data_IF_801705514011
#
_entry.id   IF_801705514011
#
_cell.length_a   1.000
_cell.length_b   1.000
_cell.length_c   1.000
_cell.angle_alpha   90.00
_cell.angle_beta   90.00
_cell.angle_gamma   90.00
#
_symmetry.space_group_name_H-M   'P 1'
#
loop_
_entity.id
_entity.type
_entity.pdbx_description
1 polymer ?
#
# COMPACT_ATOMS: atom_id res chain seq x y z
N UNK A 1 -28.05 29.73 9.72
CA UNK A 1 -29.58 28.74 9.68
C UNK A 1 -28.60 27.25 9.66
N UNK A 2 -28.43 26.19 10.27
CA UNK A 2 -27.76 24.94 10.79
C UNK A 2 -28.08 24.28 9.32
N UNK A 3 -27.09 23.83 8.14
CA UNK A 3 -27.70 22.90 7.56
C UNK A 3 -27.66 21.51 8.01
N UNK A 4 -29.36 21.01 7.38
CA UNK A 4 -29.67 19.74 7.42
C UNK A 4 -28.23 18.63 7.61
N UNK A 5 -28.36 18.07 8.17
CA UNK A 5 -27.37 16.71 7.81
C UNK A 5 -27.04 16.03 6.41
N UNK A 6 -26.41 15.82 5.63
CA UNK A 6 -26.51 14.96 4.87
C UNK A 6 -27.21 13.70 4.64
N UNK A 7 -27.40 13.11 3.96
CA UNK A 7 -28.18 11.71 4.14
C UNK A 7 -26.60 10.78 4.47
N UNK A 8 -27.07 9.63 5.35
CA UNK A 8 -25.54 8.36 5.47
C UNK A 8 -25.41 8.48 4.07
N UNK A 9 -23.91 8.00 3.94
CA UNK A 9 -23.51 7.38 2.06
C UNK A 9 -24.17 5.83 2.41
N UNK A 10 -24.14 5.62 0.67
CA UNK A 10 -24.51 4.62 0.45
C UNK A 10 -23.70 3.27 0.17
N UNK A 11 -22.15 3.95 -0.33
CA UNK A 11 -21.28 3.40 -0.18
C UNK A 11 -19.86 4.20 0.48
N UNK A 12 -18.84 2.76 0.90
CA UNK A 12 -18.13 3.58 1.70
C UNK A 12 -16.42 3.04 0.43
N UNK A 13 -15.63 3.41 0.12
CA UNK A 13 -14.36 3.17 -0.23
C UNK A 13 -13.41 3.56 0.28
N UNK A 14 -12.64 2.25 0.70
CA UNK A 14 -11.52 1.83 0.96
C UNK A 14 -9.88 2.12 -0.14
N UNK A 15 -8.82 2.60 0.60
CA UNK A 15 -7.79 2.14 0.34
C UNK A 15 -7.21 1.28 1.70
N UNK A 16 -6.61 0.27 1.18
CA UNK A 16 -6.10 -0.99 1.56
C UNK A 16 -4.42 -0.83 2.83
N UNK A 17 -3.13 -0.33 2.15
CA UNK A 17 -2.05 -0.13 2.69
C UNK A 17 -2.24 1.24 3.59
N UNK A 18 -1.92 0.96 4.67
CA UNK A 18 -1.95 2.44 5.31
C UNK A 18 -3.49 2.45 6.24
N UNK A 19 -4.48 1.92 5.34
CA UNK A 19 -5.84 2.19 6.16
C UNK A 19 -6.19 0.90 6.45
N UNK A 20 -6.24 -0.35 6.21
CA UNK A 20 -7.16 -1.48 6.41
C UNK A 20 -5.83 -2.35 6.59
N UNK A 21 -4.58 -2.36 6.73
CA UNK A 21 -3.50 -2.98 6.94
C UNK A 21 -2.25 -2.15 7.27
N UNK A 22 -1.36 -2.11 8.08
CA UNK A 22 -0.06 -1.46 8.43
C UNK A 22 0.24 -0.75 6.94
N UNK A 23 0.91 0.39 7.08
CA UNK A 23 1.47 0.90 5.65
C UNK A 23 2.79 0.35 5.31
N UNK A 24 2.97 -0.14 3.90
CA UNK A 24 4.02 -0.55 3.51
C UNK A 24 5.34 0.71 3.43
N UNK A 25 4.84 2.40 3.78
CA UNK A 25 5.95 2.90 3.68
C UNK A 25 6.51 2.90 4.88
N UNK A 26 5.94 2.28 6.10
CA UNK A 26 6.52 2.26 7.51
C UNK A 26 7.63 1.48 7.24
N UNK A 27 7.69 0.45 6.82
CA UNK A 27 8.87 -1.01 6.44
C UNK A 27 9.96 -0.06 5.49
N UNK A 28 9.37 0.85 4.50
CA UNK A 28 10.44 1.79 4.22
C UNK A 28 10.90 3.01 4.86
N UNK A 29 10.32 3.72 6.00
CA UNK A 29 11.50 4.32 7.16
C UNK A 29 12.16 3.56 7.80
N UNK A 30 11.86 2.10 8.46
CA UNK A 30 12.28 1.72 8.90
C UNK A 30 13.88 1.40 8.56
N UNK A 31 13.15 0.67 6.98
CA UNK A 31 15.05 0.06 6.12
C UNK A 31 15.67 1.89 6.30
N UNK A 32 15.13 2.84 6.02
CA UNK A 32 15.95 4.04 5.75
C UNK A 32 16.89 4.58 6.93
N UNK A 33 16.28 4.40 8.46
CA UNK A 33 16.94 4.36 9.54
C UNK A 33 18.31 3.36 9.79
N UNK A 34 17.51 1.84 9.51
CA UNK A 34 18.77 0.68 9.96
C UNK A 34 19.96 1.31 8.41
N UNK A 35 20.00 1.81 7.22
CA UNK A 35 20.70 1.88 6.51
C UNK A 35 21.21 3.00 6.48
N UNK A 36 21.16 4.26 7.51
CA UNK A 36 21.37 5.36 7.65
C UNK A 36 21.09 6.17 6.34
N UNK A 37 20.07 5.68 5.37
CA UNK A 37 19.22 6.81 4.03
C UNK A 37 18.79 7.80 5.16
N UNK A 38 18.69 9.39 4.32
CA UNK A 38 18.64 10.26 4.45
C UNK A 38 16.38 9.70 4.73
N UNK A 39 15.92 10.03 5.66
CA UNK A 39 14.70 9.57 5.72
C UNK A 39 13.75 10.17 4.85
N UNK A 40 12.53 9.85 3.81
CA UNK A 40 12.15 9.97 3.12
C UNK A 40 12.41 9.82 1.63
N UNK A 41 13.77 9.53 1.17
CA UNK A 41 14.65 9.64 0.37
C UNK A 41 13.81 8.44 -0.78
N UNK A 42 13.88 7.11 -0.38
CA UNK A 42 13.18 5.70 -1.02
C UNK A 42 11.50 6.31 -1.37
N UNK A 43 10.94 6.52 -0.94
CA UNK A 43 9.33 6.65 -0.77
C UNK A 43 9.76 8.00 -1.74
N UNK A 44 10.74 8.96 -2.34
CA UNK A 44 10.49 9.84 -2.76
C UNK A 44 11.20 9.44 -4.55
N UNK A 45 12.09 8.31 -4.42
CA UNK A 45 13.02 8.16 -5.23
C UNK A 45 11.61 6.80 -6.30
N UNK A 46 10.53 6.27 -5.13
CA UNK A 46 9.57 5.68 -5.91
C UNK A 46 8.93 6.63 -6.61
N UNK A 47 8.36 7.24 -6.28
CA UNK A 47 7.04 8.19 -6.62
C UNK A 47 7.66 9.63 -7.90
N UNK A 48 9.09 9.82 -7.49
CA UNK A 48 9.79 10.06 -9.24
C UNK A 48 9.54 9.56 -10.06
N UNK A 49 9.81 7.99 -10.06
CA UNK A 49 9.72 6.95 -11.32
C UNK A 49 8.59 7.32 -12.54
N UNK A 50 9.50 7.65 -13.56
CA UNK A 50 8.48 7.95 -14.83
C UNK A 50 6.92 6.89 -15.01
N UNK A 51 6.17 7.60 -15.44
CA UNK A 51 4.90 7.98 -14.83
C UNK A 51 4.78 5.79 -15.89
N UNK A 52 5.25 6.23 -17.27
CA UNK A 52 4.97 5.11 -18.47
C UNK A 52 5.82 4.15 -17.83
N UNK A 53 7.10 4.35 -17.84
CA UNK A 53 7.89 3.26 -17.57
C UNK A 53 9.23 3.21 -15.62
N UNK A 54 8.68 3.92 -15.27
CA UNK A 54 8.98 3.05 -13.84
C UNK A 54 8.63 1.95 -13.31
N UNK A 55 9.67 1.28 -12.41
CA UNK A 55 10.00 0.06 -12.67
C UNK A 55 8.34 0.40 -11.39
N UNK A 56 8.31 0.24 -10.22
CA UNK A 56 7.63 0.54 -9.23
C UNK A 56 5.77 1.16 -10.26
N UNK A 57 6.13 1.69 -10.99
CA UNK A 57 4.27 2.12 -11.39
C UNK A 57 4.10 1.07 -12.47
N UNK A 58 4.86 0.65 -13.71
CA UNK A 58 4.54 -0.86 -14.36
C UNK A 58 4.23 -1.81 -13.45
N UNK A 59 5.00 -2.15 -12.10
CA UNK A 59 4.19 -3.18 -11.44
C UNK A 59 2.88 -3.33 -10.89
N UNK A 60 2.79 -1.97 -10.38
CA UNK A 60 1.70 -1.71 -10.08
C UNK A 60 0.05 -1.38 -11.05
N UNK A 61 0.59 -1.44 -12.33
CA UNK A 61 -0.25 -1.63 -13.42
C UNK A 61 -0.28 -3.42 -13.97
N UNK A 62 0.59 -3.86 -13.88
CA UNK A 62 0.71 -5.00 -13.59
C UNK A 62 1.22 -5.22 -15.44
N UNK A 63 2.02 -4.57 -15.37
CA UNK A 63 2.96 -4.32 -17.13
C UNK A 63 4.08 -4.65 -17.06
N UNK A 64 4.93 -4.84 -15.29
CA UNK A 64 6.06 -5.75 -15.48
C UNK A 64 5.63 -7.33 -14.00
N UNK A 65 6.00 -8.28 -14.40
CA UNK A 65 6.15 -9.74 -13.86
C UNK A 65 7.30 -9.38 -12.44
N UNK A 66 6.59 -9.13 -11.29
CA UNK A 66 7.69 -9.57 -10.06
C UNK A 66 8.69 -10.51 -10.32
N UNK A 67 10.10 -10.27 -10.16
CA UNK A 67 11.30 -11.23 -10.40
C UNK A 67 12.21 -10.04 -10.88
N UNK A 68 13.54 -11.60 -11.06
CA UNK A 68 14.98 -10.75 -10.40
C UNK A 68 15.24 -9.66 -11.70
N UNK A 69 14.76 -9.52 -13.00
CA UNK A 69 14.54 -8.62 -14.02
C UNK A 69 13.72 -7.11 -13.45
N UNK A 70 13.10 -7.19 -12.65
CA UNK A 70 12.66 -6.23 -12.13
C UNK A 70 12.80 -5.83 -10.86
N UNK A 71 13.53 -6.56 -10.17
CA UNK A 71 14.22 -6.03 -8.49
C UNK A 71 15.56 -5.20 -9.52
N UNK A 72 16.06 -5.41 -10.63
CA UNK A 72 17.31 -5.19 -11.18
C UNK A 72 16.83 -3.32 -11.54
N UNK A 73 15.68 -3.58 -12.10
CA UNK A 73 15.05 -2.04 -12.76
C UNK A 73 14.55 -1.30 -11.50
N UNK A 74 13.75 -2.10 -10.77
CA UNK A 74 13.73 -1.37 -9.90
C UNK A 74 14.78 -0.82 -8.73
N UNK A 75 15.74 -1.63 -8.67
CA UNK A 75 17.49 -0.72 -7.34
C UNK A 75 17.79 -0.13 -8.47
N UNK A 76 17.54 -0.05 -9.96
CA UNK A 76 18.34 1.13 -10.28
C UNK A 76 17.64 2.65 -10.60
N UNK A 77 16.07 2.44 -10.46
CA UNK A 77 15.36 3.24 -9.84
C UNK A 77 15.66 4.23 -8.88
N UNK A 78 16.04 3.20 -7.64
CA UNK A 78 15.64 3.90 -6.85
C UNK A 78 16.95 4.22 -6.09
N UNK A 79 18.46 4.44 -7.26
CA UNK A 79 19.87 4.68 -6.92
C UNK A 79 19.49 6.00 -8.30
N UNK A 80 18.72 6.15 -8.53
CA UNK A 80 19.19 7.29 -9.68
C UNK A 80 19.56 8.43 -9.09
N UNK A 81 20.56 8.95 -10.15
CA UNK A 81 20.81 10.28 -9.82
C UNK A 81 20.43 10.93 -9.76
N UNK A 82 19.30 11.28 -10.46
CA UNK A 82 18.81 12.53 -10.56
C UNK A 82 17.82 12.81 -9.72
N UNK A 83 17.24 11.26 -9.27
CA UNK A 83 16.41 11.39 -8.10
C UNK A 83 16.91 11.92 -6.76
N UNK A 84 18.52 11.46 -6.78
CA UNK A 84 19.09 11.71 -5.11
C UNK A 84 19.22 13.29 -5.63
N UNK A 85 20.22 13.70 -7.15
CA UNK A 85 20.15 15.54 -6.59
C UNK A 85 18.71 16.32 -6.34
N UNK A 86 17.76 15.54 -6.58
CA UNK A 86 16.29 16.48 -6.91
C UNK A 86 15.80 16.66 -5.22
N UNK A 87 15.99 14.83 -4.66
CA UNK A 87 15.70 15.15 -3.09
C UNK A 87 16.24 16.32 -2.33
N UNK A 88 17.88 15.96 -2.43
CA UNK A 88 18.62 17.50 -1.77
C UNK A 88 17.75 18.72 -2.14
N UNK A 89 17.55 18.77 -3.40
CA UNK A 89 17.60 20.33 -4.03
C UNK A 89 15.62 20.89 -3.21
N UNK A 90 15.27 19.81 -3.35
CA UNK A 90 13.99 20.08 -2.14
C UNK A 90 13.58 20.50 -0.28
N UNK A 91 15.49 20.03 -0.70
CA UNK A 91 15.32 19.84 0.90
C UNK A 91 15.46 18.75 1.78
N UNK A 92 15.23 17.87 0.89
CA UNK A 92 15.37 16.56 1.67
C UNK A 92 16.53 16.28 2.47
N UNK A 93 16.80 15.76 3.34
CA UNK A 93 17.73 15.62 4.89
C UNK A 93 17.92 17.20 5.85
N UNK A 94 17.54 18.18 5.29
CA UNK A 94 17.30 19.18 6.13
C UNK A 94 16.06 18.60 7.28
N UNK A 95 15.75 17.48 7.59
CA UNK A 95 15.03 16.90 8.79
C UNK A 95 15.39 16.13 9.82
N UNK A 96 16.51 15.46 9.14
CA UNK A 96 17.63 14.97 10.28
C UNK A 96 18.64 15.74 11.42
N UNK A 97 18.44 15.67 12.57
CA UNK A 97 18.49 16.68 13.46
C UNK A 97 19.72 16.18 13.96
N UNK A 98 20.60 14.94 13.33
CA UNK A 98 21.73 14.44 13.35
C UNK A 98 22.50 14.40 12.11
N UNK A 99 22.01 14.99 11.05
CA UNK A 99 23.23 15.41 9.73
C UNK A 99 23.79 16.12 10.29
N UNK A 100 25.19 16.27 10.30
CA UNK A 100 26.11 17.14 10.26
C UNK A 100 26.01 18.65 9.38
N UNK A 101 25.91 19.80 9.92
CA UNK A 101 25.47 21.31 9.07
C UNK A 101 26.48 21.33 7.71
N UNK A 102 26.79 20.74 6.90
CA UNK A 102 28.14 20.70 5.80
C UNK A 102 27.93 19.14 5.12
N UNK A 103 26.58 18.59 4.84
CA UNK A 103 26.31 17.82 3.55
C UNK A 103 26.93 19.15 2.13
N UNK A 104 27.94 19.25 1.93
CA UNK A 104 28.32 19.51 0.81
C UNK A 104 27.90 18.22 -0.42
N UNK A 105 27.45 18.36 -1.43
CA UNK A 105 27.22 17.20 -2.36
C UNK A 105 28.52 17.10 -3.15
N UNK A 106 28.78 15.95 -3.91
CA UNK A 106 28.06 14.47 -4.02
C UNK A 106 28.31 13.28 -3.04
N UNK A 107 27.50 13.04 -1.75
CA UNK A 107 27.61 11.96 -1.62
C UNK A 107 26.69 11.24 -2.66
N UNK A 108 27.40 9.88 -3.33
CA UNK A 108 26.55 9.38 -4.32
C UNK A 108 25.51 8.26 -3.75
N UNK A 109 24.03 7.97 -4.66
CA UNK A 109 22.96 7.51 -4.05
C UNK A 109 23.44 6.59 -3.01
N UNK A 110 22.62 6.16 -2.26
CA UNK A 110 22.68 5.24 -1.13
C UNK A 110 22.43 3.34 -1.86
N UNK A 111 23.45 2.86 -1.90
CA UNK A 111 23.15 1.12 -2.28
C UNK A 111 21.90 1.14 -1.21
N UNK A 112 20.98 0.59 -2.57
CA UNK A 112 19.69 -0.15 -2.13
C UNK A 112 19.49 -1.65 -2.01
N UNK A 113 19.54 -2.32 -1.31
CA UNK A 113 18.73 -3.92 -1.60
C UNK A 113 17.20 -3.84 -1.57
N UNK A 114 17.08 -4.07 -3.15
CA UNK A 114 15.49 -3.75 -3.44
C UNK A 114 14.45 -4.98 -3.25
N UNK A 115 15.17 -6.14 -3.38
CA UNK A 115 14.53 -7.03 -2.75
C UNK A 115 13.90 -7.73 -1.02
N UNK A 116 14.99 -7.17 -0.25
CA UNK A 116 15.04 -7.11 0.93
C UNK A 116 13.75 -5.76 1.95
N UNK A 117 14.21 -5.06 1.14
CA UNK A 117 12.74 -3.94 0.73
C UNK A 117 11.57 -3.85 0.57
N UNK A 118 11.61 -4.68 -0.59
CA UNK A 118 10.18 -5.02 -1.24
C UNK A 118 9.59 -6.27 -0.49
N UNK A 119 9.89 -6.98 0.29
CA UNK A 119 9.25 -7.82 0.61
C UNK A 119 9.15 -7.63 2.42
N UNK A 120 10.14 -6.78 2.73
CA UNK A 120 9.97 -6.07 3.88
C UNK A 120 8.54 -4.99 3.87
N UNK A 121 8.57 -4.50 2.94
CA UNK A 121 7.03 -3.93 2.46
C UNK A 121 5.84 -4.81 2.57
N UNK A 122 5.82 -5.75 1.45
CA UNK A 122 4.93 -6.65 1.63
C UNK A 122 4.34 -7.62 2.48
N UNK A 123 5.69 -8.00 3.79
CA UNK A 123 4.93 -8.22 4.89
C UNK A 123 4.50 -7.98 6.21
N UNK A 124 4.44 -6.26 5.66
CA UNK A 124 4.06 -5.39 7.35
C UNK A 124 2.88 -5.35 6.22
N UNK A 125 2.31 -4.99 5.10
CA UNK A 125 1.50 -4.65 4.56
C UNK A 125 0.12 -5.81 4.70
N UNK A 126 0.40 -6.91 5.27
CA UNK A 126 -0.19 -7.92 5.66
C UNK A 126 -1.14 -8.19 7.19
N UNK A 127 -0.40 -7.45 8.11
CA UNK A 127 -0.70 -6.89 9.53
C UNK A 127 -1.91 -6.18 9.37
N UNK A 128 -3.64 -6.29 10.11
CA UNK A 128 -4.04 -5.67 10.04
C UNK A 128 -4.12 -4.56 10.59
N UNK A 129 -4.72 -3.15 10.76
CA UNK A 129 -4.75 -1.98 11.37
C UNK A 129 -5.65 -2.36 12.84
N UNK A 130 -5.04 -1.94 13.45
CA UNK A 130 -5.68 -2.08 14.59
C UNK A 130 -6.73 -1.45 14.83
N UNK A 131 -7.57 -0.15 14.53
CA UNK A 131 -8.46 0.65 14.35
C UNK A 131 -9.11 0.31 13.51
N UNK A 132 -8.99 0.53 11.70
CA UNK A 132 -9.50 0.53 11.07
C UNK A 132 -10.39 -1.06 10.78
N UNK A 133 -9.22 -2.09 11.00
CA UNK A 133 -9.88 -3.32 10.39
C UNK A 133 -10.92 -3.83 11.35
N UNK A 134 -10.53 -3.91 12.37
CA UNK A 134 -12.30 -3.85 13.50
C UNK A 134 -13.47 -3.21 12.74
N UNK A 135 -13.28 -1.89 12.36
CA UNK A 135 -14.33 -1.12 12.04
C UNK A 135 -14.86 -1.43 10.57
N UNK A 136 -13.96 -2.22 9.87
CA UNK A 136 -14.35 -2.88 8.36
C UNK A 136 -15.25 -3.85 8.61
N UNK A 137 -14.82 -4.40 9.57
CA UNK A 137 -15.64 -5.68 10.12
C UNK A 137 -17.09 -5.84 10.36
N UNK A 138 -17.08 -4.55 11.63
CA UNK A 138 -17.97 -4.16 12.00
C UNK A 138 -19.25 -3.73 10.84
N UNK A 139 -18.57 -2.92 10.04
CA UNK A 139 -19.13 -2.37 8.73
C UNK A 139 -20.21 -3.12 7.70
N UNK A 140 -18.64 -3.99 7.43
CA UNK A 140 -19.45 -5.26 6.91
C UNK A 140 -20.74 -6.23 7.32
N UNK A 141 -20.30 -6.72 8.86
CA UNK A 141 -21.51 -7.61 9.40
C UNK A 141 -22.83 -6.42 9.55
N UNK A 142 -22.51 -4.96 9.56
CA UNK A 142 -23.69 -4.29 9.16
C UNK A 142 -24.94 -4.68 8.01
N UNK A 143 -23.97 -5.24 7.26
CA UNK A 143 -25.07 -5.14 5.75
C UNK A 143 -25.50 -3.17 5.13
N UNK A 144 -24.97 -2.33 5.66
CA UNK A 144 -25.97 -1.47 5.65
C UNK A 144 -25.32 -0.62 4.55
N UNK A 145 -23.85 -0.92 4.22
CA UNK A 145 -23.19 0.17 3.17
C UNK A 145 -22.72 -1.14 2.25
N UNK A 146 -22.49 -0.47 1.10
CA UNK A 146 -21.79 -1.32 -0.35
C UNK A 146 -20.36 -0.75 0.02
N UNK A 147 -19.27 -2.18 0.59
CA UNK A 147 -18.33 -2.05 0.55
C UNK A 147 -17.06 -2.21 -0.62
N UNK A 148 -16.61 -1.38 -0.73
CA UNK A 148 -15.71 -0.71 -2.05
C UNK A 148 -14.33 -0.79 -1.42
N UNK A 149 -13.54 -1.34 -2.42
CA UNK A 149 -11.78 -1.14 -2.15
C UNK A 149 -10.94 -0.52 -3.05
N UNK A 150 -10.20 0.22 -3.71
CA UNK A 150 -9.20 0.69 -4.62
C UNK A 150 -8.14 1.02 -4.29
N UNK A 151 -7.43 0.23 -4.62
CA UNK A 151 -5.67 -0.44 -3.87
C UNK A 151 -4.64 -0.41 -5.15
N UNK A 152 -3.98 0.61 -5.01
CA UNK A 152 -2.40 0.05 -6.09
C UNK A 152 -2.01 -0.80 -5.00
N UNK A 153 -1.61 -2.27 -6.14
CA UNK A 153 -1.46 -3.35 -5.81
C UNK A 153 -0.74 -3.96 -6.58
N UNK A 154 0.34 -5.08 -6.17
CA UNK A 154 1.02 -5.38 -6.90
C UNK A 154 0.87 -6.87 -7.67
N UNK A 155 0.76 -7.35 -8.91
CA UNK A 155 0.39 -9.19 -8.96
C UNK A 155 1.52 -10.02 -8.60
N UNK A 156 1.24 -11.01 -7.85
CA UNK A 156 2.47 -11.84 -7.38
C UNK A 156 2.63 -13.00 -8.14
N UNK A 157 3.38 -13.78 -8.75
CA UNK A 157 3.25 -14.56 -9.16
C UNK A 157 3.17 -16.09 -8.55
N UNK A 158 2.51 -17.19 -9.51
CA UNK A 158 2.07 -18.47 -8.20
C UNK A 158 3.53 -19.04 -7.44
N UNK A 159 3.46 -19.26 -6.77
CA UNK A 159 5.04 -19.76 -6.05
C UNK A 159 5.92 -18.88 -5.73
N UNK A 160 5.97 -17.48 -5.92
CA UNK A 160 6.80 -16.46 -5.69
C UNK A 160 7.17 -16.70 -3.76
N UNK A 161 8.61 -16.57 -3.84
CA UNK A 161 8.98 -16.44 -2.83
C UNK A 161 9.62 -15.43 -2.55
N UNK A 162 10.01 -14.74 -1.29
CA UNK A 162 10.39 -13.56 -0.47
C UNK A 162 12.03 -13.57 -0.80
N UNK A 163 12.42 -12.69 0.01
CA UNK A 163 14.09 -12.63 0.54
C UNK A 163 15.05 -13.42 1.16
N UNK A 164 14.15 -14.19 1.89
CA UNK A 164 14.67 -15.33 2.63
C UNK A 164 14.56 -17.18 1.79
N UNK A 165 13.65 -16.93 0.81
CA UNK A 165 13.39 -18.26 0.09
C UNK A 165 12.28 -18.93 0.50
N UNK A 166 11.19 -18.20 1.28
CA UNK A 166 9.91 -18.46 2.12
C UNK A 166 8.74 -18.65 0.97
N UNK A 167 7.96 -19.65 0.88
CA UNK A 167 6.78 -19.40 0.13
C UNK A 167 5.95 -17.87 0.31
N UNK A 168 5.82 -17.22 -0.46
CA UNK A 168 5.02 -15.60 0.03
C UNK A 168 3.39 -16.17 -0.38
N UNK A 169 2.95 -15.97 0.63
CA UNK A 169 1.42 -15.65 0.72
C UNK A 169 0.90 -14.14 0.70
N UNK A 170 -0.15 -13.47 0.44
CA UNK A 170 -0.78 -12.57 0.32
C UNK A 170 -2.26 -12.03 1.49
N UNK A 171 -1.65 -13.55 2.11
CA UNK A 171 -2.95 -13.63 3.34
C UNK A 171 -2.42 -12.77 4.38
N UNK A 172 -4.02 -11.78 5.14
CA UNK A 172 -3.65 -11.51 6.31
C UNK A 172 -3.30 -12.11 7.00
N UNK A 173 -1.87 -11.82 8.37
CA UNK A 173 -1.09 -12.40 9.42
C UNK A 173 -2.55 -11.78 10.74
N UNK A 174 -3.49 -12.74 11.22
CA UNK A 174 -3.80 -12.44 12.54
C UNK A 174 -3.08 -12.55 13.33
N UNK A 175 -2.73 -11.68 13.92
CA UNK A 175 -2.22 -11.81 15.58
C UNK A 175 -3.49 -11.92 16.61
N UNK A 176 -3.23 -13.42 17.44
CA UNK A 176 -4.07 -13.62 18.10
C UNK A 176 -4.63 -12.04 19.33
N UNK A 177 -3.94 -11.48 19.62
CA UNK A 177 -3.71 -10.19 20.49
C UNK A 177 -4.57 -9.19 19.91
N UNK A 178 -4.68 -8.98 18.66
CA UNK A 178 -5.06 -8.07 17.93
C UNK A 178 -7.09 -7.92 17.83
N UNK A 179 -7.34 -9.41 18.33
CA UNK A 179 -8.86 -9.14 17.95
C UNK A 179 -9.59 -9.42 19.34
N UNK A 180 -8.66 -9.15 20.44
CA UNK A 180 -9.42 -8.92 21.92
C UNK A 180 -9.80 -7.82 22.16
N UNK A 181 -9.40 -6.54 21.40
CA UNK A 181 -10.16 -5.40 22.39
C UNK A 181 -11.36 -4.60 22.04
N UNK A 182 -12.62 -5.82 21.68
CA UNK A 182 -13.89 -5.72 21.60
C UNK A 182 -14.73 -6.82 21.53
N UNK A 183 -15.50 -6.79 23.09
CA UNK A 183 -16.34 -7.69 23.17
C UNK A 183 -17.55 -7.67 22.43
N UNK A 184 -18.16 -6.80 21.57
CA UNK A 184 -19.46 -7.05 20.98
C UNK A 184 -19.78 -6.71 19.23
N UNK A 185 -18.47 -7.38 18.70
CA UNK A 185 -18.70 -7.76 17.95
C UNK A 185 -19.71 -9.43 17.80
N UNK A 186 -20.84 -9.72 17.18
CA UNK A 186 -21.63 -11.17 16.99
C UNK A 186 -20.38 -12.10 16.78
N UNK A 187 -20.38 -13.41 17.52
CA UNK A 187 -19.79 -14.06 17.64
C UNK A 187 -18.88 -14.10 15.98
N UNK A 188 -17.90 -13.93 15.88
CA UNK A 188 -17.36 -14.03 14.11
C UNK A 188 -16.91 -15.27 14.03
N UNK A 189 -17.03 -15.55 12.65
CA UNK A 189 -16.71 -17.36 12.78
C UNK A 189 -14.97 -17.38 13.11
N UNK A 190 -16.01 -18.70 13.16
CA UNK A 190 -14.46 -19.33 14.16
C UNK A 190 -13.45 -19.44 13.03
N UNK A 191 -13.15 -18.86 12.11
CA UNK A 191 -11.64 -18.79 11.61
C UNK A 191 -12.23 -17.36 10.80
N UNK A 192 -11.58 -16.30 11.01
CA UNK A 192 -12.16 -14.84 9.81
C UNK A 192 -11.31 -15.44 8.63
N UNK A 193 -12.16 -14.97 7.63
CA UNK A 193 -11.29 -14.84 5.93
C UNK A 193 -9.21 -14.12 5.74
N UNK A 194 -8.99 -14.69 5.89
CA UNK A 194 -7.27 -14.60 5.53
C UNK A 194 -7.12 -14.04 4.31
N UNK A 195 -7.92 -13.38 3.17
CA UNK A 195 -8.38 -12.73 2.32
C UNK A 195 -8.58 -11.85 2.42
N UNK A 196 -8.01 -10.37 2.36
CA UNK A 196 -8.50 -8.80 2.53
C UNK A 196 -9.93 -8.81 1.82
N UNK A 197 -9.84 -9.58 0.50
CA UNK A 197 -11.14 -9.27 -0.66
C UNK A 197 -12.39 -9.67 0.19
N UNK A 198 -12.45 -10.33 0.73
CA UNK A 198 -13.15 -11.32 1.75
C UNK A 198 -14.67 -10.37 2.06
N UNK A 199 -13.86 -8.78 2.58
CA UNK A 199 -14.48 -7.85 3.85
C UNK A 199 -15.36 -6.88 2.82
N UNK A 200 -14.88 -7.00 1.08
CA UNK A 200 -15.45 -5.85 0.43
C UNK A 200 -16.48 -6.82 -0.60
N UNK A 201 -17.75 -6.01 -1.28
CA UNK A 201 -18.31 -6.33 -2.16
C UNK A 201 -17.80 -6.17 -3.40
N UNK A 202 -16.73 -5.04 -3.82
CA UNK A 202 -16.02 -4.74 -4.46
C UNK A 202 -14.42 -4.39 -4.32
N UNK A 203 -13.56 -4.97 -5.24
CA UNK A 203 -12.04 -5.11 -4.87
C UNK A 203 -11.47 -4.62 -6.40
N UNK A 204 -10.72 -3.74 -6.11
CA UNK A 204 -10.31 -3.02 -7.84
C UNK A 204 -8.63 -2.72 -7.10
N UNK A 205 -8.23 -3.61 -7.57
CA UNK A 205 -6.50 -4.12 -7.53
C UNK A 205 -6.40 -3.48 -8.97
N UNK A 206 -5.02 -2.50 -8.91
CA UNK A 206 -4.26 -1.86 -10.15
C UNK A 206 -3.63 -2.76 -10.86
N UNK A 207 -3.37 -3.65 -10.32
CA UNK A 207 -2.46 -4.49 -11.03
C UNK A 207 -3.24 -5.45 -12.08
N UNK A 208 -4.70 -5.53 -11.89
CA UNK A 208 -5.79 -6.47 -12.81
C UNK A 208 -6.14 -5.60 -13.49
N UNK A 209 -6.48 -4.73 -13.27
CA UNK A 209 -7.16 -3.19 -14.05
C UNK A 209 -6.32 -2.34 -14.89
N UNK A 210 -5.09 -2.50 -14.41
CA UNK A 210 -4.10 -1.41 -15.65
C UNK A 210 -3.78 -0.14 -15.38
N UNK A 211 -5.30 0.02 -14.50
CA UNK A 211 -5.70 2.30 -13.85
C UNK A 211 -5.04 1.67 -12.74
N UNK A 212 -4.24 2.66 -11.94
CA UNK A 212 -3.53 3.37 -10.77
C UNK A 212 -3.68 4.69 -10.42
N UNK A 213 -4.37 5.28 -9.07
CA UNK A 213 -4.53 6.24 -7.84
C UNK A 213 -3.20 6.95 -8.33
N UNK A 214 -2.90 8.13 -9.03
CA UNK A 214 -4.33 9.33 -8.93
C UNK A 214 -4.90 9.35 -10.01
N UNK A 215 -4.70 8.14 -10.96
CA UNK A 215 -5.26 8.65 -12.08
C UNK A 215 -6.73 8.75 -12.11
N UNK A 216 -7.80 9.75 -12.97
CA UNK A 216 -9.47 9.92 -12.83
C UNK A 216 -9.59 8.27 -13.02
N UNK A 217 -8.87 7.70 -14.19
CA UNK A 217 -9.91 6.83 -14.48
C UNK A 217 -10.36 5.50 -13.40
N UNK A 218 -9.41 5.52 -12.73
CA UNK A 218 -8.99 4.97 -11.54
C UNK A 218 -10.56 4.86 -10.64
N UNK A 219 -10.89 6.02 -10.19
CA UNK A 219 -11.87 6.67 -9.56
C UNK A 219 -13.44 6.39 -10.24
N UNK A 220 -13.42 6.75 -11.42
CA UNK A 220 -14.55 7.03 -12.31
C UNK A 220 -15.34 5.16 -12.42
N UNK A 221 -14.20 4.20 -12.65
CA UNK A 221 -13.65 2.92 -12.30
C UNK A 221 -14.86 1.94 -11.17
N UNK A 222 -14.27 3.34 -10.25
CA UNK A 222 -14.60 2.37 -8.65
C UNK A 222 -15.84 2.90 -8.49
N UNK A 223 -16.44 3.99 -8.90
CA UNK A 223 -17.73 4.75 -8.84
C UNK A 223 -18.79 4.16 -9.31
N UNK A 224 -18.49 3.78 -10.91
CA UNK A 224 -18.98 3.01 -11.73
C UNK A 224 -19.12 1.39 -10.78
N UNK A 225 -18.29 0.82 -10.24
CA UNK A 225 -18.94 -0.75 -10.28
C UNK A 225 -19.30 -0.21 -8.55
N UNK A 226 -19.20 0.41 -7.78
CA UNK A 226 -20.24 0.61 -6.30
C UNK A 226 -21.51 0.90 -7.14
N UNK A 227 -21.77 1.37 -8.11
CA UNK A 227 -23.01 1.94 -8.27
C UNK A 227 -23.92 0.77 -8.64
N UNK A 228 -23.06 -0.13 -9.61
CA UNK A 228 -23.62 -1.44 -10.18
C UNK A 228 -24.07 -2.62 -9.34
N UNK A 229 -23.04 -2.40 -8.00
CA UNK A 229 -23.13 -3.11 -6.87
C UNK A 229 -24.83 -2.73 -5.91
N UNK A 230 -24.92 -0.96 -5.76
CA UNK A 230 -25.74 -0.83 -5.36
C UNK A 230 -27.29 -1.11 -5.84
N UNK A 231 -27.41 -1.45 -7.46
CA UNK A 231 -28.68 -1.80 -8.00
C UNK A 231 -29.04 -2.89 -8.10
N UNK A 232 -27.74 -3.83 -7.71
CA UNK A 232 -27.92 -5.84 -7.48
C UNK A 232 -28.40 -5.80 -6.31
N UNK A 233 -28.61 -5.12 -4.79
CA UNK A 233 -28.98 -4.87 -3.81
C UNK A 233 -30.25 -4.31 -3.24
N UNK A 234 -30.69 -3.60 -4.64
CA UNK A 234 -32.24 -2.62 -4.56
C UNK A 234 -33.08 -3.48 -5.00
#
# INVERSE_FOLDING_TARGET
MASSPLPPPKAILFDIGGVCVLSPFQAILDYEREHFIPTGYINSAIQRGPLDTGAWQMLERGEAVLGDEWFAAFRAQLEDKGAWRAFWEHGGGRKNETAPASIQTPIPPPTIDAKVLFWRMMRMARTPDPHIFPALRRLRASGRFVLGALSNTVAFPEGVVDDTGALFSNELEHHPDSDNTNNDLPTAPATPPTDIRAYFDVFISSAHVGVRKPDARAYEMAVRELDRKLLEHA
#
